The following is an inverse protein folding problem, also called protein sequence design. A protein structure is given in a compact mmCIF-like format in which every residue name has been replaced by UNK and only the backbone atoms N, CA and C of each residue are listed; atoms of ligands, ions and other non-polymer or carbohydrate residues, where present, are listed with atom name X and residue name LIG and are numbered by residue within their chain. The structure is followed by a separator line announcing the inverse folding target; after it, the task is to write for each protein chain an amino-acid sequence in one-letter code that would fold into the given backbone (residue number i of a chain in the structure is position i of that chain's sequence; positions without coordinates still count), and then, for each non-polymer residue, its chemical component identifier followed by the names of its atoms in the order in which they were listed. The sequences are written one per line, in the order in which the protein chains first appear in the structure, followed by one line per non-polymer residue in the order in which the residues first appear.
data_IF_401606395675
#
_entry.id   IF_401606395675
#
_cell.length_a   1.000
_cell.length_b   1.000
_cell.length_c   1.000
_cell.angle_alpha   90.00
_cell.angle_beta   90.00
_cell.angle_gamma   90.00
#
_symmetry.space_group_name_H-M   'P 1'
#
loop_
_entity.id
_entity.type
_entity.pdbx_description
1 polymer ?
#
# COMPACT_ATOMS: atom_id res chain seq x y z
N UNK A 1 57.78 -30.96 11.26
CA UNK A 1 57.66 -29.27 10.59
C UNK A 1 56.26 -29.41 9.38
N UNK A 2 55.30 -28.77 9.75
CA UNK A 2 54.05 -28.36 9.39
C UNK A 2 54.10 -27.46 8.20
N UNK A 3 54.58 -27.18 7.39
CA UNK A 3 55.14 -26.44 6.33
C UNK A 3 53.63 -26.78 5.21
N UNK A 4 52.92 -25.71 4.80
CA UNK A 4 51.40 -25.16 3.90
C UNK A 4 50.44 -25.56 4.59
N UNK A 5 50.52 -24.20 5.10
CA UNK A 5 48.78 -23.80 5.57
C UNK A 5 48.21 -23.71 3.98
N UNK A 6 47.07 -24.73 3.88
CA UNK A 6 45.88 -24.90 3.43
C UNK A 6 44.76 -23.68 3.27
N UNK A 7 45.75 -22.57 2.53
CA UNK A 7 45.12 -21.49 2.38
C UNK A 7 44.58 -20.81 0.96
N UNK A 8 45.68 -21.39 -0.09
CA UNK A 8 45.61 -21.11 -1.56
C UNK A 8 44.51 -21.81 -2.66
N UNK A 9 43.12 -22.45 -2.05
CA UNK A 9 42.28 -22.64 -2.67
C UNK A 9 41.36 -21.53 -3.53
N UNK A 10 41.54 -20.27 -3.23
CA UNK A 10 40.61 -18.99 -3.95
C UNK A 10 41.40 -17.71 -3.68
N UNK A 11 42.03 -17.20 -5.02
CA UNK A 11 42.46 -16.17 -5.36
C UNK A 11 41.65 -15.55 -5.18
N UNK A 12 41.69 -13.95 -5.43
CA UNK A 12 40.75 -12.53 -6.18
C UNK A 12 40.84 -12.69 -7.28
N UNK A 13 42.11 -12.93 -7.79
CA UNK A 13 41.82 -13.10 -9.54
C UNK A 13 40.87 -14.60 -9.87
N UNK A 14 40.31 -15.39 -9.02
CA UNK A 14 38.94 -16.47 -9.16
C UNK A 14 38.08 -15.62 -8.99
N UNK A 15 38.44 -14.74 -8.00
CA UNK A 15 36.58 -14.40 -7.43
C UNK A 15 36.25 -13.27 -8.88
N UNK A 16 37.06 -12.44 -9.02
CA UNK A 16 36.79 -11.73 -10.30
C UNK A 16 36.37 -12.35 -11.30
N UNK A 17 37.26 -13.45 -11.95
CA UNK A 17 36.63 -14.23 -13.12
C UNK A 17 35.39 -14.58 -13.08
N UNK A 18 34.93 -15.47 -11.45
CA UNK A 18 33.55 -15.99 -11.09
C UNK A 18 32.56 -14.43 -11.81
N UNK A 19 32.50 -13.47 -10.85
CA UNK A 19 31.46 -12.56 -10.87
C UNK A 19 31.67 -12.18 -12.63
N UNK A 20 32.72 -12.08 -13.55
CA UNK A 20 32.90 -11.87 -14.88
C UNK A 20 32.32 -12.68 -15.80
N UNK A 21 32.05 -14.14 -15.56
CA UNK A 21 31.67 -15.54 -15.56
C UNK A 21 29.77 -14.81 -15.23
N UNK A 22 29.24 -14.85 -13.95
CA UNK A 22 27.92 -14.75 -14.13
C UNK A 22 27.44 -13.51 -14.55
N UNK A 23 28.43 -12.27 -14.55
CA UNK A 23 27.60 -10.97 -15.51
C UNK A 23 27.51 -11.64 -17.16
N UNK A 24 28.67 -12.24 -17.49
CA UNK A 24 27.96 -12.42 -18.66
C UNK A 24 26.59 -13.22 -18.90
N UNK A 25 26.88 -14.45 -18.12
CA UNK A 25 25.71 -15.20 -18.62
C UNK A 25 24.44 -14.77 -18.19
N UNK A 26 24.55 -13.51 -16.96
CA UNK A 26 23.23 -13.01 -16.76
C UNK A 26 22.89 -12.34 -17.42
N UNK A 27 23.68 -11.72 -18.62
CA UNK A 27 23.25 -11.04 -19.67
C UNK A 27 22.85 -11.99 -20.80
N UNK A 28 22.89 -12.87 -21.59
CA UNK A 28 22.99 -14.07 -22.33
C UNK A 28 21.69 -14.06 -22.00
N UNK A 29 21.23 -14.85 -20.54
CA UNK A 29 19.85 -15.25 -20.17
C UNK A 29 18.66 -14.24 -20.10
N UNK A 30 19.03 -12.64 -19.86
CA UNK A 30 18.44 -11.76 -19.89
C UNK A 30 18.13 -11.42 -21.58
N UNK A 31 19.00 -11.82 -22.40
CA UNK A 31 18.66 -11.34 -24.23
C UNK A 31 17.53 -12.58 -24.50
N UNK A 32 18.10 -13.73 -24.25
CA UNK A 32 17.06 -14.72 -24.22
C UNK A 32 15.26 -14.53 -23.88
N UNK A 33 15.75 -14.63 -22.50
CA UNK A 33 13.90 -14.15 -21.71
C UNK A 33 13.30 -13.01 -22.66
N UNK A 34 14.18 -11.74 -22.99
CA UNK A 34 13.91 -10.58 -23.39
C UNK A 34 12.69 -10.78 -24.27
N UNK A 35 12.33 -11.55 -25.00
CA UNK A 35 10.61 -11.84 -25.68
C UNK A 35 9.62 -11.95 -24.76
N UNK A 36 9.92 -12.63 -23.40
CA UNK A 36 8.88 -13.05 -22.06
C UNK A 36 9.24 -12.12 -21.59
N UNK A 37 9.99 -11.17 -21.41
CA UNK A 37 9.64 -10.24 -20.62
C UNK A 37 9.15 -9.00 -21.49
N UNK A 38 9.01 -8.58 -22.33
CA UNK A 38 8.38 -8.14 -23.28
C UNK A 38 7.00 -8.52 -23.20
N UNK A 39 6.50 -9.77 -23.25
CA UNK A 39 5.06 -10.37 -23.43
C UNK A 39 5.00 -10.10 -22.22
N UNK A 40 5.05 -10.29 -21.28
CA UNK A 40 4.48 -9.68 -19.51
C UNK A 40 4.32 -8.67 -19.63
N UNK A 41 5.28 -7.43 -19.84
CA UNK A 41 5.74 -5.77 -20.33
C UNK A 41 4.09 -5.18 -20.76
N UNK A 42 3.75 -6.29 -21.88
CA UNK A 42 2.31 -5.68 -22.95
C UNK A 42 1.14 -5.99 -22.32
N UNK A 43 1.11 -7.46 -21.68
CA UNK A 43 0.06 -7.67 -20.47
C UNK A 43 -0.16 -6.70 -19.72
N UNK A 44 1.02 -6.57 -18.58
CA UNK A 44 0.69 -5.46 -17.28
C UNK A 44 0.25 -4.26 -18.45
N UNK A 45 0.54 -3.56 -18.66
CA UNK A 45 -0.08 -2.46 -19.91
C UNK A 45 -1.11 -2.62 -20.50
N UNK A 46 -1.85 -3.76 -21.04
CA UNK A 46 -3.43 -3.62 -20.94
C UNK A 46 -4.23 -3.87 -19.86
N UNK A 47 -3.87 -4.87 -19.07
CA UNK A 47 -4.22 -5.12 -17.67
C UNK A 47 -4.67 -3.42 -16.91
N UNK A 48 -3.40 -2.33 -16.94
CA UNK A 48 -3.20 -1.07 -16.75
C UNK A 48 -4.58 0.21 -17.10
N UNK A 49 -4.67 -0.17 -18.69
CA UNK A 49 -5.12 0.22 -19.77
C UNK A 49 -6.70 0.03 -19.36
N UNK A 50 -6.99 -0.84 -19.41
CA UNK A 50 -8.27 -1.78 -18.54
C UNK A 50 -8.57 -1.14 -17.30
N UNK A 51 -7.81 -1.02 -16.05
CA UNK A 51 -8.11 -0.52 -14.89
C UNK A 51 -8.60 0.97 -15.02
N UNK A 52 -7.57 1.59 -15.98
CA UNK A 52 -8.16 3.06 -16.68
C UNK A 52 -9.49 3.42 -17.09
N UNK A 53 -9.57 2.63 -17.96
CA UNK A 53 -10.94 2.71 -18.95
C UNK A 53 -12.13 2.26 -17.51
N UNK A 54 -12.14 1.30 -17.00
CA UNK A 54 -13.03 0.87 -16.07
C UNK A 54 -13.00 2.54 -15.15
N UNK A 55 -11.73 3.13 -14.75
CA UNK A 55 -11.99 3.85 -13.15
C UNK A 55 -12.17 5.12 -14.45
N UNK A 56 -12.15 5.52 -15.39
CA UNK A 56 -12.96 6.60 -15.88
C UNK A 56 -14.04 6.44 -16.23
N UNK A 57 -15.07 4.87 -16.88
CA UNK A 57 -16.43 4.80 -16.84
C UNK A 57 -16.89 5.00 -15.30
N UNK A 58 -16.15 4.82 -14.03
CA UNK A 58 -16.99 5.22 -13.16
C UNK A 58 -17.13 6.41 -12.78
N UNK A 59 -16.09 7.47 -13.60
CA UNK A 59 -15.97 8.82 -12.72
C UNK A 59 -17.18 9.07 -13.47
N UNK A 60 -17.08 8.74 -14.85
CA UNK A 60 -18.49 9.67 -15.92
C UNK A 60 -19.73 9.31 -15.40
N UNK A 61 -19.90 8.30 -14.92
CA UNK A 61 -20.98 7.79 -14.24
C UNK A 61 -22.03 8.52 -13.11
N UNK A 62 -20.65 8.47 -12.55
CA UNK A 62 -20.74 9.66 -11.07
C UNK A 62 -21.06 11.06 -11.36
N UNK A 63 -20.26 11.44 -12.22
CA UNK A 63 -20.04 13.30 -13.16
C UNK A 63 -21.97 12.87 -13.53
N UNK A 64 -22.44 12.34 -14.18
CA UNK A 64 -23.79 12.23 -14.84
C UNK A 64 -24.92 12.54 -13.88
N UNK A 65 -24.56 11.10 -12.91
CA UNK A 65 -25.55 11.33 -11.78
C UNK A 65 -25.75 12.87 -11.01
N UNK A 66 -24.57 13.10 -10.56
CA UNK A 66 -24.08 14.67 -10.07
C UNK A 66 -25.16 15.77 -11.00
N UNK A 67 -24.73 15.71 -12.31
CA UNK A 67 -25.63 16.68 -13.05
C UNK A 67 -26.77 16.28 -12.72
N UNK A 68 -27.36 15.34 -13.03
CA UNK A 68 -28.36 15.08 -12.36
C UNK A 68 -29.54 15.62 -11.75
N UNK A 69 -28.84 15.27 -10.37
CA UNK A 69 -28.90 15.93 -9.25
C UNK A 69 -28.98 17.50 -9.54
N UNK A 70 -27.82 17.84 -10.05
CA UNK A 70 -27.92 19.43 -10.04
C UNK A 70 -28.90 20.12 -10.71
N UNK A 71 -29.35 19.52 -11.65
CA UNK A 71 -30.59 19.95 -12.57
C UNK A 71 -31.84 20.49 -11.80
N UNK A 72 -32.10 19.19 -11.18
CA UNK A 72 -33.14 18.39 -10.38
C UNK A 72 -32.88 19.72 -9.15
N UNK A 73 -32.23 20.01 -8.51
CA UNK A 73 -31.93 21.63 -7.28
C UNK A 73 -32.30 22.85 -7.97
N UNK A 74 -31.50 23.18 -9.24
CA UNK A 74 -31.55 24.22 -9.98
C UNK A 74 -33.30 24.71 -10.56
N UNK A 75 -34.18 23.34 -10.93
CA UNK A 75 -35.44 23.66 -10.84
C UNK A 75 -35.92 23.71 -9.57
N UNK A 76 -35.82 23.08 -8.51
CA UNK A 76 -36.68 23.68 -7.35
C UNK A 76 -36.18 25.25 -7.00
N UNK A 77 -35.09 25.42 -7.25
CA UNK A 77 -34.66 26.86 -6.69
C UNK A 77 -35.50 28.21 -7.85
N UNK A 78 -35.42 27.57 -9.37
CA UNK A 78 -36.53 28.34 -10.06
C UNK A 78 -37.60 28.30 -9.89
N UNK A 79 -38.15 27.22 -9.80
CA UNK A 79 -39.82 27.18 -8.57
C UNK A 79 -40.13 28.04 -7.84
N UNK A 80 -38.80 28.07 -6.94
CA UNK A 80 -39.09 28.93 -5.53
C UNK A 80 -39.25 30.62 -6.11
N UNK A 81 -38.09 30.60 -6.69
CA UNK A 81 -37.72 32.61 -7.68
C UNK A 81 -39.23 32.23 -8.11
N UNK A 82 -40.09 31.84 -8.83
CA UNK A 82 -41.00 32.17 -9.73
C UNK A 82 -42.24 32.12 -8.96
N UNK A 83 -42.43 31.23 -7.29
CA UNK A 83 -43.35 31.61 -6.76
C UNK A 83 -43.30 32.96 -6.00
N UNK A 84 -41.98 33.35 -5.55
CA UNK A 84 -41.77 34.71 -4.67
C UNK A 84 -41.90 35.84 -6.01
N UNK A 85 -41.73 36.09 -6.80
CA UNK A 85 -42.31 36.30 -8.13
C UNK A 85 -43.73 36.67 -8.46
N UNK A 86 -44.41 35.57 -8.33
CA UNK A 86 -45.81 35.38 -8.85
C UNK A 86 -46.67 36.51 -7.41
N UNK A 87 -46.08 36.29 -5.60
CA UNK A 87 -46.45 36.28 -4.64
C UNK A 87 -46.08 38.21 -4.77
N UNK A 88 -44.89 38.80 -5.41
CA UNK A 88 -44.87 39.94 -5.49
C UNK A 88 -45.35 40.72 -6.52
N UNK A 89 -46.13 40.03 -7.57
CA UNK A 89 -46.63 40.61 -8.47
C UNK A 89 -48.26 40.53 -7.98
N UNK A 90 -48.87 39.57 -7.00
CA UNK A 90 -50.32 39.95 -6.73
C UNK A 90 -50.48 40.92 -5.80
N UNK A 91 -49.04 40.79 -4.78
CA UNK A 91 -49.11 41.98 -3.61
C UNK A 91 -49.34 43.32 -4.47
N UNK A 92 -48.62 43.39 -5.37
CA UNK A 92 -48.24 44.84 -6.25
C UNK A 92 -49.72 45.13 -6.98
N UNK A 93 -50.74 43.98 -7.29
CA UNK A 93 -52.15 44.74 -8.19
C UNK A 93 -52.48 44.52 -6.51
N UNK A 94 -52.82 44.12 -5.54
CA UNK A 94 -53.93 44.04 -4.76
C UNK A 94 -53.30 45.49 -4.42
N UNK A 95 -52.21 46.41 -3.83
CA UNK A 95 -52.16 47.45 -3.95
C UNK A 95 -51.83 48.33 -4.20
N UNK A 96 -52.23 48.40 -5.79
CA UNK A 96 -52.76 49.09 -6.96
C UNK A 96 -54.14 49.52 -6.79
N UNK A 97 -55.04 48.15 -6.71
CA UNK A 97 -56.55 48.54 -6.53
C UNK A 97 -56.99 49.14 -5.58
N UNK A 98 -56.36 48.70 -4.16
CA UNK A 98 -56.41 49.44 -3.23
C UNK A 98 -56.33 51.10 -3.47
N UNK A 99 -55.38 51.61 -3.58
CA UNK A 99 -55.13 53.11 -4.24
C UNK A 99 -56.21 53.34 -4.96
N UNK A 100 -56.64 52.67 -6.10
CA UNK A 100 -57.60 52.85 -6.85
C UNK A 100 -58.84 53.43 -6.43
N UNK A 101 -59.14 52.17 -5.30
CA UNK A 101 -60.39 52.07 -4.84
C UNK A 101 -60.56 53.38 -3.56
N UNK A 102 -59.18 53.61 -3.14
CA UNK A 102 -59.03 54.85 -2.62
C UNK A 102 -59.48 56.30 -2.75
N UNK A 103 -59.01 56.16 -4.28
CA UNK A 103 -58.82 57.43 -4.94
C UNK A 103 -60.45 58.03 -5.95
N UNK A 104 -61.05 57.03 -5.57
CA UNK A 104 -62.59 56.96 -6.61
C UNK A 104 -63.20 57.10 -5.19
N UNK A 105 -63.47 56.45 -4.06
CA UNK A 105 -64.27 56.75 -3.56
C UNK A 105 -63.73 58.44 -2.37
N UNK A 106 -62.61 58.95 -2.48
CA UNK A 106 -62.47 60.43 -2.12
C UNK A 106 -62.51 61.64 -3.58
N UNK A 107 -62.89 61.08 -4.43
CA UNK A 107 -63.39 61.65 -5.50
C UNK A 107 -64.90 61.99 -6.07
N UNK A 108 -65.62 60.58 -5.28
CA UNK A 108 -67.36 60.40 -5.11
C UNK A 108 -67.32 61.29 -3.99
N UNK A 109 -66.46 61.38 -2.73
CA UNK A 109 -66.88 61.97 -1.78
C UNK A 109 -66.68 63.85 -2.29
N UNK A 110 -66.10 63.99 -3.19
CA UNK A 110 -65.98 65.40 -3.02
C UNK A 110 -66.80 65.80 -3.84
N UNK A 111 -67.34 65.22 -5.28
CA UNK A 111 -68.64 65.25 -5.45
C UNK A 111 -69.73 65.79 -4.75
N UNK A 112 -70.34 64.55 -3.84
CA UNK A 112 -71.00 64.59 -3.08
C UNK A 112 -71.11 66.25 -2.40
N UNK A 113 -69.80 66.65 -1.90
CA UNK A 113 -69.45 67.71 -0.71
C UNK A 113 -69.86 68.96 -1.74
N UNK A 114 -69.47 69.21 -3.10
CA UNK A 114 -70.11 70.13 -4.20
C UNK A 114 -71.34 70.32 -3.85
N UNK A 115 -72.06 69.02 -4.78
CA UNK A 115 -73.56 69.03 -4.87
C UNK A 115 -74.18 69.51 -3.17
N UNK A 116 -73.76 69.32 -2.14
CA UNK A 116 -74.35 69.72 -0.97
C UNK A 116 -74.35 70.95 -0.67
N UNK A 117 -72.84 71.30 -1.18
CA UNK A 117 -72.58 73.42 -1.63
C UNK A 117 -73.21 73.68 -2.22
N UNK A 118 -73.74 73.57 -2.97
CA UNK A 118 -74.51 73.90 -4.60
C UNK A 118 -76.08 74.20 -3.85
N UNK A 119 -76.42 73.11 -3.33
CA UNK A 119 -77.91 73.11 -2.70
C UNK A 119 -77.89 74.04 -1.54
N UNK A 120 -77.17 74.24 -0.61
CA UNK A 120 -76.99 74.55 0.44
C UNK A 120 -77.11 76.49 -0.05
N UNK A 121 -75.61 76.64 -0.94
CA UNK A 121 -76.40 77.90 -1.81
C UNK A 121 -77.27 78.27 -2.27
N UNK A 122 -78.18 77.90 -2.58
CA UNK A 122 -79.15 77.46 -3.18
C UNK A 122 -80.42 77.97 -2.16
N UNK A 123 -80.12 77.40 -1.25
CA UNK A 123 -81.44 77.43 -0.39
C UNK A 123 -81.12 79.03 0.51
N UNK A 124 -79.67 79.21 0.68
CA UNK A 124 -79.31 80.11 1.54
C UNK A 124 -79.47 81.27 0.74
N UNK A 125 -79.99 81.08 -0.52
CA UNK A 125 -80.37 82.52 -1.52
C UNK A 125 -81.72 82.77 -1.46
N UNK A 126 -82.51 81.43 -0.98
CA UNK A 126 -83.93 81.39 -0.97
C UNK A 126 -84.28 82.02 0.28
N UNK A 127 -84.11 81.77 1.36
CA UNK A 127 -83.61 82.25 2.34
C UNK A 127 -83.57 83.52 2.77
N UNK A 128 -82.70 84.47 2.30
CA UNK A 128 -82.54 85.90 2.08
C UNK A 128 -83.10 86.80 1.17
N UNK A 129 -83.34 85.91 -0.07
CA UNK A 129 -84.95 86.20 -0.57
C UNK A 129 -86.20 86.22 0.05
N UNK A 130 -86.95 85.83 1.38
CA UNK A 130 -87.88 85.42 1.61
C UNK A 130 -87.93 86.50 3.04
N UNK A 131 -86.36 86.37 3.55
CA UNK A 131 -86.40 87.42 4.73
C UNK A 131 -85.55 89.26 4.37
N UNK A 132 -87.58 89.53 4.18
CA UNK A 132 -87.40 90.56 3.91
C UNK A 132 -87.57 92.16 5.22
N UNK A 133 -87.72 91.29 6.66
CA UNK A 133 -87.84 92.02 7.83
C UNK A 133 -86.69 91.73 8.75
N UNK A 134 -86.37 92.54 9.24
CA UNK A 134 -85.26 93.40 10.58
C UNK A 134 -84.09 92.44 11.10
N UNK A 135 -83.10 93.32 11.36
CA UNK A 135 -81.95 92.91 12.12
C UNK A 135 -82.03 92.15 13.13
N UNK A 136 -82.80 91.40 13.62
CA UNK A 136 -83.17 90.56 14.66
C UNK A 136 -83.29 89.21 14.44
N UNK A 137 -84.04 89.04 13.17
CA UNK A 137 -83.42 87.57 12.03
C UNK A 137 -82.21 87.39 11.72
N UNK A 138 -81.48 88.75 11.67
CA UNK A 138 -80.31 88.62 11.04
C UNK A 138 -79.06 88.19 12.22
N UNK A 139 -79.15 88.67 13.41
CA UNK A 139 -78.69 88.15 14.04
C UNK A 139 -78.89 86.89 14.86
N UNK A 140 -79.76 85.83 14.92
CA UNK A 140 -79.86 84.31 15.20
C UNK A 140 -79.82 83.81 13.55
N UNK A 141 -79.75 84.29 12.74
CA UNK A 141 -79.14 83.33 11.52
C UNK A 141 -77.63 83.67 11.52
N UNK A 142 -77.00 84.51 11.89
CA UNK A 142 -75.51 84.64 12.30
C UNK A 142 -74.74 83.61 12.82
N UNK A 143 -75.64 83.31 14.25
CA UNK A 143 -75.61 82.04 15.16
C UNK A 143 -75.63 81.06 14.80
N UNK A 144 -76.89 81.09 13.62
CA UNK A 144 -77.60 79.18 12.93
C UNK A 144 -76.30 79.36 11.84
N UNK A 145 -75.83 80.28 10.95
CA UNK A 145 -74.59 80.08 10.10
C UNK A 145 -73.32 79.17 10.94
N UNK A 146 -72.64 80.25 12.06
CA UNK A 146 -71.64 80.27 12.25
C UNK A 146 -71.62 78.98 13.24
N UNK A 147 -72.82 78.29 14.13
CA UNK A 147 -73.06 76.80 14.62
C UNK A 147 -72.69 75.40 13.58
N UNK A 148 -73.53 75.74 12.26
CA UNK A 148 -73.47 75.41 11.12
C UNK A 148 -72.00 75.03 10.49
N UNK A 149 -71.52 75.96 10.26
CA UNK A 149 -70.39 76.14 10.06
C UNK A 149 -69.40 75.33 11.06
N UNK A 150 -69.32 75.59 12.07
CA UNK A 150 -68.61 74.75 13.33
C UNK A 150 -68.78 73.14 12.78
N UNK A 151 -70.45 73.14 13.33
CA UNK A 151 -70.54 70.98 12.78
C UNK A 151 -70.27 70.68 11.39
N UNK A 152 -69.57 71.50 10.22
CA UNK A 152 -69.02 71.39 9.29
C UNK A 152 -67.85 71.12 9.35
N UNK A 153 -67.12 72.39 10.04
CA UNK A 153 -65.75 71.43 10.12
C UNK A 153 -65.77 70.59 10.99
N UNK A 154 -66.28 70.46 12.23
CA UNK A 154 -65.86 69.22 12.79
C UNK A 154 -66.16 68.03 12.43
N UNK A 155 -67.22 67.93 11.31
CA UNK A 155 -67.52 66.63 10.52
C UNK A 155 -66.54 66.41 9.42
N UNK A 156 -65.36 67.67 9.09
CA UNK A 156 -64.50 67.70 7.56
C UNK A 156 -63.27 66.99 8.83
N UNK A 157 -63.05 67.33 10.33
CA UNK A 157 -61.80 67.13 11.07
C UNK A 157 -62.00 65.35 11.17
N UNK A 158 -63.54 64.97 11.16
CA UNK A 158 -63.78 63.44 11.52
C UNK A 158 -63.40 62.75 10.41
N UNK A 159 -64.07 63.64 8.99
CA UNK A 159 -63.29 63.23 8.42
C UNK A 159 -62.31 62.55 7.60
N UNK A 160 -61.63 63.77 7.87
CA UNK A 160 -60.25 63.68 7.88
C UNK A 160 -59.09 62.87 8.60
N UNK A 161 -59.02 62.70 10.47
CA UNK A 161 -58.90 61.75 11.19
C UNK A 161 -59.27 60.12 10.81
N UNK A 162 -60.76 59.79 10.31
CA UNK A 162 -60.82 58.85 9.65
C UNK A 162 -59.66 58.31 8.47
N UNK A 163 -59.50 59.17 7.27
CA UNK A 163 -58.55 58.77 6.31
C UNK A 163 -57.22 58.73 6.71
N UNK A 164 -56.70 60.05 8.23
CA UNK A 164 -55.33 59.07 8.27
C UNK A 164 -55.18 57.71 9.04
N UNK A 165 -56.28 57.74 9.76
CA UNK A 165 -55.71 56.70 10.23
C UNK A 165 -55.95 55.69 9.71
N UNK A 166 -56.84 55.03 8.69
CA UNK A 166 -57.04 54.78 7.75
C UNK A 166 -55.86 54.75 6.99
N UNK A 167 -54.65 55.74 6.30
CA UNK A 167 -53.71 55.56 6.06
C UNK A 167 -52.86 55.16 6.57
N UNK A 168 -52.57 55.19 7.71
CA UNK A 168 -51.54 54.95 9.02
C UNK A 168 -51.58 53.17 8.52
N UNK A 169 -53.05 52.32 8.85
CA UNK A 169 -53.25 51.53 8.91
C UNK A 169 -52.79 50.67 7.28
N UNK A 170 -53.21 51.14 6.71
CA UNK A 170 -52.30 50.50 5.41
C UNK A 170 -50.84 50.96 4.81
N UNK A 171 -50.38 51.74 5.25
CA UNK A 171 -48.90 52.42 5.43
C UNK A 171 -48.01 50.81 6.05
N UNK A 172 -48.69 50.69 7.43
CA UNK A 172 -48.40 49.58 8.65
C UNK A 172 -48.66 48.25 7.61
N UNK A 173 -49.35 48.12 7.00
CA UNK A 173 -50.02 46.75 5.97
C UNK A 173 -48.67 46.35 5.10
N UNK A 174 -47.96 47.57 4.82
CA UNK A 174 -47.33 47.35 3.38
C UNK A 174 -45.88 47.26 4.09
N UNK A 175 -45.54 48.25 5.17
CA UNK A 175 -44.75 47.48 6.23
C UNK A 175 -44.34 46.22 6.47
N UNK A 176 -45.51 45.76 6.94
CA UNK A 176 -45.51 44.23 7.47
C UNK A 176 -45.75 43.31 5.99
N UNK A 177 -45.77 43.66 4.68
CA UNK A 177 -46.08 42.33 3.62
C UNK A 177 -44.63 42.42 2.58
N UNK A 178 -43.89 44.00 3.02
CA UNK A 178 -42.83 44.13 2.89
C UNK A 178 -41.29 43.55 3.63
N UNK A 179 -41.75 43.34 5.23
CA UNK A 179 -40.71 42.88 5.47
C UNK A 179 -41.22 41.26 5.71
N UNK A 180 -42.66 40.81 4.90
CA UNK A 180 -42.60 39.01 4.92
C UNK A 180 -41.89 38.93 3.37
N UNK A 181 -41.86 39.53 2.42
CA UNK A 181 -41.32 39.32 1.07
C UNK A 181 -39.88 39.56 1.75
N UNK A 182 -39.08 40.33 1.89
CA UNK A 182 -37.54 40.72 2.47
C UNK A 182 -37.05 39.24 2.96
N UNK A 183 -37.60 38.96 4.29
CA UNK A 183 -37.57 37.55 4.55
C UNK A 183 -37.22 36.40 3.81
N UNK A 184 -38.20 35.99 3.07
CA UNK A 184 -39.00 35.36 2.50
C UNK A 184 -37.10 35.30 1.03
N UNK A 185 -37.20 36.39 0.66
CA UNK A 185 -36.16 36.40 -0.02
C UNK A 185 -34.89 36.00 0.89
N UNK A 186 -34.74 36.39 1.43
CA UNK A 186 -33.45 36.38 2.31
C UNK A 186 -33.17 34.63 2.99
N UNK A 187 -34.42 34.07 3.33
CA UNK A 187 -33.92 32.68 3.28
C UNK A 187 -34.23 32.05 1.95
N UNK A 188 -34.11 32.14 1.07
CA UNK A 188 -33.78 32.16 -0.32
C UNK A 188 -32.64 31.74 -0.81
N UNK A 189 -32.36 33.03 -0.42
CA UNK A 189 -30.56 33.52 -0.66
C UNK A 189 -29.81 32.91 -0.09
N UNK A 190 -29.97 32.57 1.43
CA UNK A 190 -29.06 31.72 2.23
C UNK A 190 -29.31 30.47 2.07
N UNK A 191 -30.40 29.75 1.47
CA UNK A 191 -30.17 27.89 0.87
C UNK A 191 -29.85 28.26 -0.21
N UNK A 192 -30.10 28.89 -1.38
CA UNK A 192 -29.14 28.88 -2.61
C UNK A 192 -27.09 29.26 -2.05
N UNK A 193 -26.76 29.85 -0.75
CA UNK A 193 -25.67 30.58 -0.83
C UNK A 193 -25.09 28.99 0.07
N UNK A 194 -25.63 28.74 0.93
CA UNK A 194 -25.29 27.16 1.17
C UNK A 194 -24.79 26.21 0.18
N UNK A 195 -26.48 25.63 -0.97
CA UNK A 195 -26.06 25.11 -1.84
C UNK A 195 -25.05 24.96 -2.28
N UNK A 196 -24.52 26.20 -2.76
CA UNK A 196 -23.52 26.71 -3.48
C UNK A 196 -21.85 26.19 -3.06
N UNK A 197 -22.18 26.56 -1.31
CA UNK A 197 -20.88 26.19 -0.81
C UNK A 197 -20.89 24.96 -0.52
N UNK A 198 -21.79 23.83 -0.49
CA UNK A 198 -22.25 22.52 -0.02
C UNK A 198 -21.17 21.86 -1.79
N UNK A 199 -21.51 22.50 -3.10
CA UNK A 199 -21.14 22.28 -4.56
C UNK A 199 -19.47 22.37 -4.45
N UNK A 200 -19.48 23.51 -3.98
CA UNK A 200 -17.95 23.87 -4.11
C UNK A 200 -17.06 22.61 -3.23
N UNK A 201 -17.83 22.50 -2.08
CA UNK A 201 -16.34 21.71 -1.26
C UNK A 201 -17.09 20.04 -1.66
N UNK A 202 -18.17 19.96 -1.92
CA UNK A 202 -18.04 18.31 -2.86
C UNK A 202 -17.69 18.43 -4.23
N UNK A 203 -17.27 19.39 -4.93
CA UNK A 203 -16.32 19.01 -6.50
C UNK A 203 -15.03 19.09 -6.19
N UNK A 204 -14.37 19.79 -4.83
CA UNK A 204 -13.46 20.08 -4.42
C UNK A 204 -12.59 18.72 -4.11
N UNK A 205 -13.61 17.83 -2.98
CA UNK A 205 -13.53 16.62 -2.62
C UNK A 205 -13.21 15.76 -3.53
N UNK A 206 -13.90 15.53 -4.42
CA UNK A 206 -14.44 14.84 -5.65
C UNK A 206 -12.88 15.07 -6.34
N UNK A 207 -12.56 16.03 -6.69
CA UNK A 207 -11.75 16.25 -7.30
C UNK A 207 -10.48 15.57 -6.93
N UNK A 208 -10.16 15.69 -5.59
CA UNK A 208 -8.79 15.15 -4.94
C UNK A 208 -9.12 13.57 -4.92
N UNK A 209 -10.28 13.32 -4.63
CA UNK A 209 -10.75 11.58 -4.89
C UNK A 209 -10.29 10.68 -5.94
N UNK A 210 -10.47 11.86 -7.21
CA UNK A 210 -10.52 11.38 -8.63
C UNK A 210 -8.94 11.83 -8.65
N UNK A 211 -8.08 12.15 -8.07
CA UNK A 211 -6.99 12.24 -8.61
C UNK A 211 -6.16 11.44 -7.50
N UNK A 212 -6.32 11.16 -5.90
CA UNK A 212 -6.06 9.95 -5.55
C UNK A 212 -6.08 8.82 -6.02
N UNK A 213 -6.99 8.22 -6.46
CA UNK A 213 -7.31 6.96 -7.33
C UNK A 213 -6.94 7.18 -8.38
N UNK A 214 -6.26 7.59 -9.28
CA UNK A 214 -5.55 7.97 -10.27
C UNK A 214 -4.28 7.73 -10.31
N UNK A 215 -3.41 7.95 -8.80
CA UNK A 215 -2.39 8.09 -8.35
C UNK A 215 -2.00 6.72 -8.45
N UNK A 216 -2.71 6.56 -6.88
CA UNK A 216 -3.27 5.24 -6.58
C UNK A 216 -2.55 3.56 -7.72
N UNK A 217 -3.81 4.28 -9.10
CA UNK A 217 -3.34 3.23 -10.28
C UNK A 217 -2.19 3.47 -10.57
N UNK A 218 -1.62 4.39 -10.97
CA UNK A 218 0.06 4.78 -11.47
C UNK A 218 0.75 3.95 -10.79
N UNK A 219 0.84 4.61 -9.74
CA UNK A 219 1.90 3.82 -8.60
C UNK A 219 1.67 2.00 -8.53
N UNK A 220 0.53 1.87 -8.75
CA UNK A 220 0.39 0.32 -8.50
C UNK A 220 0.75 -0.05 -9.61
N UNK A 221 0.78 0.20 -10.73
CA UNK A 221 1.24 -0.20 -12.21
C UNK A 221 3.04 0.03 -12.24
N UNK A 222 3.42 0.91 -11.52
CA UNK A 222 4.80 1.25 -11.49
C UNK A 222 5.51 0.34 -10.54
N UNK A 223 4.94 -0.15 -9.72
CA UNK A 223 5.21 -1.28 -8.81
C UNK A 223 5.25 -2.27 -9.31
N UNK A 224 4.12 -2.84 -9.64
CA UNK A 224 4.16 -4.19 -10.65
C UNK A 224 5.31 -4.25 -11.76
N UNK A 225 5.49 -3.27 -12.50
CA UNK A 225 6.42 -3.12 -13.24
C UNK A 225 7.47 -3.40 -12.71
N UNK A 226 7.69 -2.81 -11.88
CA UNK A 226 9.29 -2.83 -11.37
C UNK A 226 9.92 -4.11 -10.65
N UNK A 227 8.52 -4.85 -9.88
CA UNK A 227 8.35 -6.28 -9.11
C UNK A 227 8.84 -7.16 -10.75
N UNK A 228 8.03 -7.28 -11.73
CA UNK A 228 8.31 -7.99 -12.51
C UNK A 228 9.56 -7.65 -13.05
N UNK A 229 10.47 -6.51 -12.91
CA UNK A 229 11.82 -6.56 -13.48
C UNK A 229 12.79 -6.72 -12.95
N UNK A 230 12.20 -7.06 -11.50
CA UNK A 230 13.33 -7.36 -10.33
C UNK A 230 13.03 -9.15 -10.15
N UNK A 231 12.04 -9.30 -10.26
CA UNK A 231 12.03 -11.28 -10.65
C UNK A 231 13.06 -11.71 -11.62
N UNK A 232 12.86 -10.95 -13.26
CA UNK A 232 13.82 -11.36 -14.32
C UNK A 232 15.37 -11.48 -13.73
N UNK A 233 15.42 -10.14 -13.36
CA UNK A 233 16.95 -10.17 -13.10
C UNK A 233 17.72 -10.98 -11.67
N UNK A 234 16.83 -11.46 -10.72
CA UNK A 234 17.37 -12.06 -9.59
C UNK A 234 16.92 -13.52 -10.45
N UNK A 235 15.80 -14.20 -11.00
CA UNK A 235 16.15 -15.14 -11.91
C UNK A 235 17.20 -15.21 -12.52
N UNK A 236 17.45 -14.78 -13.70
CA UNK A 236 18.63 -14.54 -14.45
C UNK A 236 19.97 -14.80 -13.94
N UNK A 237 19.93 -13.76 -12.84
CA UNK A 237 21.24 -14.20 -11.64
C UNK A 237 21.45 -15.63 -11.19
N UNK A 238 20.28 -15.80 -10.39
CA UNK A 238 20.59 -17.52 -10.35
C UNK A 238 20.75 -18.42 -11.02
N UNK A 239 20.13 -18.57 -12.26
CA UNK A 239 20.35 -19.33 -13.05
C UNK A 239 21.77 -18.99 -13.39
N UNK A 240 22.42 -17.77 -13.89
CA UNK A 240 23.75 -17.41 -13.93
C UNK A 240 24.86 -18.30 -12.91
N UNK A 241 24.54 -18.00 -11.54
CA UNK A 241 25.27 -18.51 -10.83
C UNK A 241 25.40 -20.28 -10.52
N UNK A 242 24.19 -20.62 -11.04
CA UNK A 242 23.76 -22.43 -10.95
C UNK A 242 25.16 -22.69 -12.21
N UNK A 243 24.70 -22.22 -13.54
CA UNK A 243 25.22 -22.46 -14.70
C UNK A 243 26.03 -20.97 -15.50
N UNK A 244 27.26 -21.54 -15.18
CA UNK A 244 28.46 -20.67 -16.15
C UNK A 244 29.26 -21.29 -16.40
N UNK A 245 30.13 -20.80 -16.93
CA UNK A 245 31.14 -21.45 -17.82
C UNK A 245 32.51 -21.15 -16.95
N UNK A 246 32.51 -20.39 -15.56
CA UNK A 246 33.67 -20.64 -14.54
C UNK A 246 33.49 -21.83 -13.81
N UNK A 247 32.15 -22.43 -13.89
CA UNK A 247 32.03 -23.36 -12.92
C UNK A 247 32.06 -24.44 -13.36
N UNK A 248 32.18 -24.84 -14.72
CA UNK A 248 32.39 -25.71 -15.94
C UNK A 248 33.97 -25.88 -15.89
N UNK A 249 34.32 -25.01 -16.12
CA UNK A 249 36.13 -25.17 -16.45
C UNK A 249 37.00 -25.57 -14.96
N UNK A 250 36.52 -25.17 -13.65
CA UNK A 250 36.77 -25.27 -12.84
C UNK A 250 36.21 -26.69 -11.87
N UNK A 251 34.94 -27.20 -12.65
CA UNK A 251 34.60 -28.12 -11.99
C UNK A 251 35.13 -29.74 -12.30
N UNK A 252 35.75 -29.35 -13.69
CA UNK A 252 36.53 -30.56 -14.52
C UNK A 252 37.81 -30.31 -13.86
N UNK A 253 38.70 -29.46 -13.63
CA UNK A 253 39.78 -28.99 -13.21
C UNK A 253 40.39 -30.05 -11.39
N UNK A 254 39.07 -29.25 -10.52
CA UNK A 254 38.89 -30.17 -9.51
C UNK A 254 38.89 -31.43 -10.11
N UNK A 255 37.86 -32.21 -10.62
CA UNK A 255 37.86 -33.68 -10.81
C UNK A 255 39.22 -34.03 -11.31
N UNK A 256 40.03 -33.47 -12.27
CA UNK A 256 41.40 -33.73 -12.64
C UNK A 256 42.56 -33.80 -11.55
N UNK A 257 42.27 -33.13 -10.50
CA UNK A 257 43.20 -32.99 -9.24
C UNK A 257 42.73 -34.29 -8.20
N UNK A 258 41.30 -33.91 -8.03
CA UNK A 258 41.06 -35.77 -7.45
C UNK A 258 41.43 -36.45 -7.84
N UNK A 259 41.51 -36.95 -9.14
CA UNK A 259 41.58 -37.95 -9.62
C UNK A 259 43.43 -38.21 -9.55
N UNK A 260 44.08 -37.01 -9.70
CA UNK A 260 45.51 -37.09 -9.33
C UNK A 260 46.20 -37.68 -7.95
N UNK A 261 45.24 -36.95 -6.96
CA UNK A 261 45.24 -36.94 -5.34
C UNK A 261 44.87 -38.71 -5.11
N UNK A 262 43.95 -39.52 -5.33
CA UNK A 262 43.64 -40.89 -5.70
C UNK A 262 44.42 -41.50 -6.03
N UNK A 263 45.11 -41.61 -7.23
CA UNK A 263 46.84 -42.48 -7.76
C UNK A 263 47.41 -42.25 -6.94
N UNK A 264 47.70 -40.89 -6.27
CA UNK A 264 49.25 -40.70 -5.55
C UNK A 264 49.09 -41.50 -4.54
N UNK A 265 47.31 -41.65 -3.72
CA UNK A 265 46.80 -42.06 -2.44
C UNK A 265 47.30 -43.60 -2.60
N UNK A 266 46.57 -43.93 -4.56
CA UNK A 266 46.59 -45.48 -4.01
C UNK A 266 48.27 -45.96 -4.11
N UNK A 267 49.35 -45.59 -4.81
CA UNK A 267 50.25 -45.63 -5.09
C UNK A 267 51.15 -45.64 -3.36
N UNK A 268 50.67 -44.47 -2.70
CA UNK A 268 51.30 -45.00 -1.57
C UNK A 268 50.80 -45.94 -0.53
N UNK A 269 49.47 -46.38 -0.76
CA UNK A 269 49.02 -47.79 -0.03
C UNK A 269 49.64 -48.82 -0.88
N UNK A 270 49.87 -48.91 -2.37
CA UNK A 270 50.32 -49.94 -2.96
C UNK A 270 51.80 -50.10 -1.82
N UNK A 271 53.01 -49.00 -1.76
CA UNK A 271 54.09 -48.97 -1.29
C UNK A 271 54.37 -49.63 -0.28
N UNK A 272 53.32 -49.37 0.54
CA UNK A 272 52.98 -49.60 2.32
C UNK A 272 52.70 -50.93 1.93
N UNK A 273 51.75 -51.79 1.47
CA UNK A 273 51.83 -53.34 1.03
C UNK A 273 52.38 -53.77 1.25
N UNK A 274 53.70 -53.37 0.09
CA UNK A 274 54.78 -54.14 -0.63
C UNK A 274 55.55 -53.85 0.33
N UNK A 275 55.65 -53.20 1.41
CA UNK A 275 56.77 -52.98 2.50
C UNK A 275 56.47 -53.71 3.49
N UNK A 276 55.22 -54.43 3.92
CA UNK A 276 54.60 -54.91 4.62
C UNK A 276 54.43 -56.46 4.31
N UNK A 277 54.41 -56.68 3.13
CA UNK A 277 54.53 -58.10 2.50
C UNK A 277 55.93 -58.34 2.54
N UNK A 278 57.31 -57.50 1.98
CA UNK A 278 58.54 -58.02 2.35
C UNK A 278 58.80 -57.69 3.59
N UNK A 279 58.46 -57.57 4.46
CA UNK A 279 58.45 -57.85 5.86
C UNK A 279 58.02 -58.89 6.97
N UNK A 280 57.37 -58.72 6.33
CA UNK A 280 56.11 -60.62 6.31
C UNK A 280 57.23 -61.29 5.72
N UNK A 281 57.64 -61.42 4.72
CA UNK A 281 58.66 -62.12 3.58
C UNK A 281 59.52 -62.23 4.56
N UNK A 282 60.93 -61.44 5.13
CA UNK A 282 61.83 -61.49 5.68
C UNK A 282 61.60 -62.07 7.24
N UNK A 283 60.38 -61.61 7.86
CA UNK A 283 60.35 -62.09 9.17
C UNK A 283 59.81 -64.07 9.06
N UNK A 284 59.29 -64.63 8.18
CA UNK A 284 58.98 -65.75 7.77
C UNK A 284 60.35 -66.77 6.83
N UNK A 285 61.61 -66.12 6.64
CA UNK A 285 62.58 -66.38 6.09
C UNK A 285 63.58 -66.67 7.19
N UNK A 286 63.95 -64.97 7.95
CA UNK A 286 64.32 -65.49 9.52
C UNK A 286 63.80 -66.67 10.55
N UNK A 287 62.80 -67.17 10.69
CA UNK A 287 61.92 -67.86 11.10
C UNK A 287 62.49 -69.66 10.62
N UNK A 288 62.22 -69.52 9.32
CA UNK A 288 62.99 -70.50 9.12
C UNK A 288 64.26 -70.73 9.00
N UNK A 289 65.06 -70.44 9.07
CA UNK A 289 66.62 -70.03 9.00
C UNK A 289 66.84 -70.22 10.62
N UNK A 290 66.21 -69.54 11.60
CA UNK A 290 66.00 -70.47 13.18
C UNK A 290 65.86 -71.64 13.43
N UNK A 291 64.62 -72.20 12.68
CA UNK A 291 64.26 -73.48 13.05
C UNK A 291 65.05 -74.00 12.49
N UNK A 292 65.96 -74.24 10.77
CA UNK A 292 66.84 -75.46 10.22
C UNK A 292 68.52 -74.74 10.94
N UNK A 293 68.68 -73.93 11.85
CA UNK A 293 70.22 -73.87 12.49
C UNK A 293 69.40 -74.13 14.04
N UNK A 294 68.40 -74.60 14.37
CA UNK A 294 67.83 -75.21 15.65
C UNK A 294 67.86 -76.81 15.44
N UNK A 295 67.71 -77.20 14.46
CA UNK A 295 67.88 -78.32 14.18
C UNK A 295 69.24 -79.11 13.64
N UNK A 296 70.14 -78.34 12.98
CA UNK A 296 71.66 -78.74 13.00
C UNK A 296 71.85 -78.42 14.17
N UNK A 297 71.56 -77.83 15.32
CA UNK A 297 72.57 -77.95 16.40
C UNK A 297 72.08 -79.23 17.30
N UNK A 298 71.01 -79.84 17.24
CA UNK A 298 70.09 -80.39 17.64
C UNK A 298 70.96 -81.78 16.82
N UNK A 299 71.01 -81.92 15.92
CA UNK A 299 71.39 -83.20 15.14
C UNK A 299 72.91 -83.27 15.90
N UNK A 300 74.25 -82.40 15.36
CA UNK A 300 75.54 -81.89 16.52
C UNK A 300 75.45 -82.66 17.96
N UNK A 301 74.16 -82.31 18.53
CA UNK A 301 74.48 -82.31 20.30
C UNK A 301 74.35 -83.89 19.95
N UNK A 302 73.00 -84.48 19.37
CA UNK A 302 73.02 -86.00 19.15
C UNK A 302 74.09 -86.79 18.61
N UNK A 303 74.94 -86.13 17.97
CA UNK A 303 76.33 -86.88 17.26
C UNK A 303 76.92 -86.67 18.43
N UNK A 304 77.56 -86.04 19.12
CA UNK A 304 78.30 -85.52 20.20
C UNK A 304 77.85 -86.65 21.42
N UNK A 305 77.27 -86.85 21.48
CA UNK A 305 76.30 -87.54 22.57
C UNK A 305 76.49 -89.22 21.98
N UNK A 306 76.51 -89.49 20.87
CA UNK A 306 76.77 -90.56 20.78
C UNK A 306 78.76 -90.99 20.28
N UNK A 307 79.41 -90.14 20.18
CA UNK A 307 80.75 -89.87 20.49
C UNK A 307 81.18 -90.07 21.88
N UNK A 308 80.65 -89.54 22.45
CA UNK A 308 80.65 -89.53 24.16
C UNK A 308 80.85 -91.15 24.64
N UNK A 309 79.26 -91.62 24.38
CA UNK A 309 79.25 -93.18 24.46
C UNK A 309 80.27 -93.93 23.70
N UNK A 310 80.68 -93.83 22.88
CA UNK A 310 81.46 -94.73 21.71
C UNK A 310 82.54 -94.50 22.50
N UNK A 311 83.08 -93.40 23.24
CA UNK A 311 84.80 -93.43 23.57
C UNK A 311 84.79 -93.84 25.09
N UNK A 312 83.16 -94.03 25.82
CA UNK A 312 83.35 -94.31 27.00
C UNK A 312 82.85 -95.55 26.87
N UNK A 313 82.28 -96.69 26.47
CA UNK A 313 82.87 -97.90 25.68
C UNK A 313 84.19 -98.32 25.48
N UNK A 314 84.51 -97.68 24.92
CA UNK A 314 86.19 -97.98 24.23
C UNK A 314 86.88 -97.02 26.16
N UNK A 315 86.64 -96.63 26.59
CA UNK A 315 87.61 -96.23 28.04
C UNK A 315 87.18 -97.93 28.71
N UNK A 316 85.99 -98.30 28.79
CA UNK A 316 85.27 -99.39 29.65
C UNK A 316 86.23 -100.90 28.97
N UNK A 317 86.40 -100.32 27.96
CA UNK A 317 87.01 -101.81 27.09
C UNK A 317 88.60 -101.50 27.70
N UNK A 318 89.25 -100.31 27.61
CA UNK A 318 90.42 -100.33 28.12
C UNK A 318 90.78 -100.76 29.27
N UNK A 319 89.86 -100.36 30.74
CA UNK A 319 89.59 -100.42 31.93
C UNK A 319 89.68 -102.11 32.33
N UNK A 320 88.70 -102.70 31.47
CA UNK A 320 88.53 -104.30 31.34
C UNK A 320 90.17 -104.42 31.00
N UNK A 321 90.69 -104.34 29.62
CA UNK A 321 92.00 -105.30 29.60
C UNK A 321 93.38 -104.61 30.65
N UNK A 322 93.19 -103.30 31.11
CA UNK A 322 94.24 -102.83 32.39
C UNK A 322 93.96 -104.16 33.68
N UNK A 323 92.65 -104.43 33.97
CA UNK A 323 92.27 -104.83 34.59
C UNK A 323 93.23 -106.58 34.80
N UNK A 324 92.36 -107.01 33.16
CA UNK A 324 93.36 -107.92 32.89
C UNK A 324 95.04 -108.52 33.07
N UNK A 325 95.57 -107.29 32.47
CA UNK A 325 96.88 -107.11 32.55
C UNK A 325 97.47 -106.98 34.16
N UNK A 326 96.67 -106.10 35.11
CA UNK A 326 96.89 -106.13 36.52
C UNK A 326 96.90 -107.70 37.25
N UNK A 327 95.99 -108.21 36.52
CA UNK A 327 95.68 -110.28 36.83
C UNK A 327 96.89 -110.41 36.54
N UNK A 328 97.19 -110.37 35.55
CA UNK A 328 98.28 -111.46 34.92
C UNK A 328 99.93 -111.23 35.38
N UNK A 329 100.24 -109.68 36.19
CA UNK A 329 101.14 -109.43 36.34
C UNK A 329 100.81 -109.16 38.28
N UNK A 330 100.23 -109.64 39.24
CA UNK A 330 100.23 -109.77 40.46
C UNK A 330 100.65 -111.47 40.55
N UNK A 331 102.04 -110.86 40.49
CA UNK A 331 103.26 -111.39 41.59
C UNK A 331 103.08 -112.49 42.23
N UNK A 332 103.34 -113.97 42.27
CA UNK A 332 103.63 -114.90 42.84
C UNK A 332 105.00 -115.26 43.20
N UNK A 333 105.63 -113.64 44.14
CA UNK A 333 107.01 -114.32 45.08
C UNK A 333 106.38 -115.44 45.94
N UNK A 334 107.49 -116.19 46.06
CA UNK A 334 107.82 -117.20 47.48
C UNK A 334 108.89 -118.14 46.98
N UNK A 335 110.23 -118.31 47.62
CA UNK A 335 110.86 -119.16 47.87
C UNK A 335 111.63 -120.14 47.14
N UNK A 336 112.80 -119.91 47.60
CA UNK A 336 114.09 -120.45 48.24
C UNK A 336 114.67 -119.42 48.26
N UNK A 337 115.63 -120.00 49.37
CA UNK A 337 117.09 -118.41 50.32
C UNK A 337 116.85 -117.29 50.17
#
# INVERSE_FOLDING_TARGET
MVENNGGDCYSNEMLQEAEAAIQKETERILKEKEEEMKKQKEELERKHEEEKEELKRRMEEQRAEIEKEKKLKDEQLKEMEENINKEREQRRKEQEAREEEEKRKKEEEKQQQHEWEKEREALEKKIKSESKEKETIDQKLEEIRKEMEERREARQKERNEWWEKRQQEDEERRKAEQKKLRKLQDEFEKEREKDEKKRKQEAQKRKEQEEKEKKELEEKHQRNMEEMKKKYEERARIQAEEFNDFKEKYEDEFKALIDKHDKELKSLVEKHEKEMTEQKNEYNLLNNLKSQTEKQLRDDAASRDKQMEELEQLKQHQEAELKTLKKKYVVRYCTTS
#
